data_IF_200229676651
#
_entry.id   IF_200229676651
#
_cell.length_a   1.000
_cell.length_b   1.000
_cell.length_c   1.000
_cell.angle_alpha   90.00
_cell.angle_beta   90.00
_cell.angle_gamma   90.00
#
_symmetry.space_group_name_H-M   'P 1'
#
loop_
_entity.id
_entity.type
_entity.pdbx_description
1 polymer ?
#
# COMPACT_ATOMS: atom_id res chain seq x y z
N UNK A 1 8.81 -0.75 3.97
CA UNK A 1 7.93 -1.50 4.31
C UNK A 1 6.68 -1.06 3.25
N UNK A 2 6.38 0.72 3.18
CA UNK A 2 5.27 1.13 2.30
C UNK A 2 5.04 0.85 0.84
N UNK A 3 5.96 0.51 0.16
CA UNK A 3 6.35 0.67 -1.01
C UNK A 3 5.89 -1.29 -1.96
N UNK A 4 6.01 -2.04 -0.88
CA UNK A 4 5.39 -3.17 -1.41
C UNK A 4 3.89 -3.38 -1.28
N UNK A 5 2.96 -2.39 -0.74
CA UNK A 5 1.67 -2.20 -0.53
C UNK A 5 1.11 -1.45 -1.61
N UNK A 6 1.93 -0.78 -2.59
CA UNK A 6 1.59 -0.02 -4.05
C UNK A 6 2.30 -0.68 -5.17
N UNK A 7 3.37 -1.63 -5.16
CA UNK A 7 4.00 -1.96 -6.05
C UNK A 7 3.39 -2.65 -7.48
N UNK A 8 2.39 -3.72 -7.06
CA UNK A 8 1.09 -4.23 -8.79
C UNK A 8 0.52 -2.74 -8.85
N UNK A 9 0.04 -1.91 -8.23
CA UNK A 9 -0.86 -0.75 -8.42
C UNK A 9 0.68 -0.15 -9.44
N UNK A 10 1.70 0.26 -8.53
CA UNK A 10 2.57 1.25 -9.69
C UNK A 10 3.02 0.44 -10.70
N UNK A 11 3.39 -1.20 -11.04
CA UNK A 11 3.93 -1.75 -11.74
C UNK A 11 2.41 -1.85 -12.78
N UNK A 12 1.31 -1.85 -12.87
CA UNK A 12 0.71 -1.53 -13.57
C UNK A 12 0.02 -0.04 -14.28
N UNK A 13 -0.22 1.24 -13.24
CA UNK A 13 0.12 2.11 -13.42
C UNK A 13 1.03 2.81 -14.61
N UNK A 14 2.57 2.54 -14.15
CA UNK A 14 3.42 3.00 -15.03
C UNK A 14 3.99 2.47 -16.57
N UNK A 15 2.38 2.43 -16.93
CA UNK A 15 2.46 1.74 -18.84
C UNK A 15 1.78 2.59 -19.06
N UNK A 16 0.83 3.57 -18.31
CA UNK A 16 0.39 4.42 -19.03
C UNK A 16 0.83 5.62 -18.70
N UNK A 17 1.24 6.36 -20.06
CA UNK A 17 2.31 7.51 -20.30
C UNK A 17 1.37 8.61 -19.84
N UNK A 18 -0.28 8.62 -19.65
CA UNK A 18 -0.81 9.96 -19.50
C UNK A 18 -0.19 9.97 -17.98
N UNK A 19 0.26 9.41 -17.30
CA UNK A 19 -0.02 8.89 -15.57
C UNK A 19 1.33 9.15 -15.25
N UNK A 20 1.85 10.52 -14.52
CA UNK A 20 2.66 10.67 -13.84
C UNK A 20 2.80 10.60 -12.63
N UNK A 21 4.12 9.18 -12.32
CA UNK A 21 4.01 8.98 -10.91
C UNK A 21 5.39 9.81 -9.99
N UNK A 22 4.76 9.70 -8.83
CA UNK A 22 5.85 10.92 -8.00
C UNK A 22 5.90 10.05 -6.23
N UNK A 23 6.76 9.71 -6.01
CA UNK A 23 7.03 8.83 -4.90
C UNK A 23 8.02 9.96 -3.65
N UNK A 24 7.42 9.82 -2.51
CA UNK A 24 7.86 10.51 -1.30
C UNK A 24 7.73 9.72 -0.02
N UNK A 25 8.87 10.10 0.61
CA UNK A 25 8.97 9.30 2.27
C UNK A 25 9.12 10.40 3.22
N UNK A 26 9.31 9.96 5.00
CA UNK A 26 9.67 10.45 5.41
C UNK A 26 10.86 11.24 6.10
N UNK A 27 11.91 9.60 5.63
CA UNK A 27 13.61 9.82 5.77
C UNK A 27 14.05 9.03 4.72
N UNK A 28 15.39 10.01 4.28
CA UNK A 28 16.46 8.75 3.24
C UNK A 28 15.68 8.34 2.29
N UNK A 29 14.82 9.73 1.23
CA UNK A 29 14.01 8.74 0.25
C UNK A 29 14.66 8.57 -0.96
N UNK A 30 15.67 8.82 -1.57
CA UNK A 30 16.44 8.28 -2.53
C UNK A 30 17.22 6.69 -2.08
N UNK A 31 17.55 7.11 -0.89
CA UNK A 31 17.85 5.72 -0.51
C UNK A 31 17.59 4.72 0.02
N UNK A 32 16.03 4.88 0.20
CA UNK A 32 15.16 3.81 0.62
C UNK A 32 14.57 3.23 -0.58
N UNK A 33 14.59 4.41 -1.99
CA UNK A 33 13.65 3.52 -3.52
C UNK A 33 14.92 3.22 -4.20
N UNK A 34 15.98 3.37 -3.81
CA UNK A 34 17.07 2.21 -4.83
C UNK A 34 17.56 1.33 -4.15
N UNK A 35 17.60 1.00 -2.48
CA UNK A 35 17.29 -0.23 -2.15
C UNK A 35 16.63 -1.20 -2.56
N UNK A 36 15.69 -0.90 -3.51
CA UNK A 36 14.07 -1.48 -3.65
C UNK A 36 14.32 -1.67 -4.90
N UNK A 37 15.53 -1.00 -5.68
CA UNK A 37 15.35 -1.33 -7.25
C UNK A 37 14.96 -0.05 -8.33
N UNK A 38 14.21 0.85 -7.67
CA UNK A 38 13.61 2.32 -7.71
C UNK A 38 14.71 3.30 -8.39
N UNK A 39 15.28 3.25 -9.45
CA UNK A 39 16.61 4.07 -9.61
C UNK A 39 15.99 5.56 -10.85
N UNK A 40 14.92 4.89 -11.02
CA UNK A 40 14.17 5.81 -12.33
C UNK A 40 13.41 6.06 -11.87
N UNK A 41 12.73 6.10 -11.00
CA UNK A 41 11.58 6.79 -10.44
C UNK A 41 11.45 8.25 -9.90
N UNK A 42 10.19 8.80 -10.08
CA UNK A 42 10.63 10.51 -9.78
C UNK A 42 10.20 10.29 -8.28
N UNK A 43 11.51 10.95 -7.33
CA UNK A 43 11.60 10.99 -6.12
C UNK A 43 10.93 12.54 -5.89
N UNK A 44 10.64 12.65 -5.11
CA UNK A 44 10.26 14.04 -4.41
C UNK A 44 10.75 14.39 -3.12
N UNK A 45 11.56 14.64 -2.59
CA UNK A 45 11.72 15.35 -1.05
C UNK A 45 10.36 15.84 -0.35
N UNK A 46 9.96 15.08 0.96
CA UNK A 46 8.72 15.10 1.29
C UNK A 46 8.40 16.83 1.86
N UNK A 47 9.41 17.97 1.90
CA UNK A 47 9.30 19.26 2.18
C UNK A 47 8.84 19.92 0.81
N UNK A 48 9.37 19.33 -0.69
CA UNK A 48 9.04 19.71 -2.10
C UNK A 48 7.78 19.33 -2.22
N UNK A 49 7.31 18.15 -1.78
CA UNK A 49 6.18 17.23 -2.11
C UNK A 49 4.94 18.41 -1.99
N UNK A 50 5.08 18.63 -0.39
CA UNK A 50 3.78 19.47 0.25
C UNK A 50 3.76 21.22 -0.68
N UNK A 51 4.94 21.17 -1.06
CA UNK A 51 4.56 22.44 -1.67
C UNK A 51 4.09 22.61 -3.33
N UNK A 52 3.89 21.08 -3.44
CA UNK A 52 3.08 21.00 -5.29
C UNK A 52 1.47 20.66 -4.74
N UNK A 53 1.05 20.83 -5.71
CA UNK A 53 -0.08 20.00 -5.81
C UNK A 53 -0.51 18.61 -6.68
N UNK A 54 -1.18 17.90 -6.82
CA UNK A 54 -1.19 16.29 -7.31
C UNK A 54 -2.91 16.19 -7.60
N UNK A 55 -2.83 15.44 -8.36
CA UNK A 55 -4.69 15.03 -8.69
C UNK A 55 -5.07 13.69 -7.88
N UNK A 56 -3.66 12.89 -7.37
CA UNK A 56 -4.20 12.45 -6.60
C UNK A 56 -2.74 11.74 -5.23
N UNK A 57 -3.31 11.34 -4.46
CA UNK A 57 -2.60 10.58 -3.32
C UNK A 57 -2.60 9.62 -3.00
N UNK A 58 -1.99 8.69 -3.14
CA UNK A 58 -2.10 6.92 -2.49
C UNK A 58 -1.26 6.65 -1.16
N UNK A 59 -1.48 6.69 -0.44
CA UNK A 59 -1.34 6.75 1.17
C UNK A 59 -1.77 4.57 1.69
N UNK A 60 -0.38 4.03 2.04
CA UNK A 60 -0.58 3.00 2.92
C UNK A 60 -0.78 3.17 3.85
N UNK A 61 -0.19 4.53 4.75
CA UNK A 61 -0.08 5.18 5.96
C UNK A 61 -0.44 6.14 6.25
N UNK A 62 -0.95 6.76 7.33
CA UNK A 62 -1.29 8.15 7.96
C UNK A 62 0.01 8.89 8.33
N UNK A 63 1.09 8.82 7.48
CA UNK A 63 1.95 9.67 7.66
C UNK A 63 1.73 10.93 6.34
N UNK A 64 1.18 10.88 5.37
CA UNK A 64 0.84 11.91 4.78
C UNK A 64 -0.21 12.32 5.25
N UNK A 65 -0.10 13.61 5.89
CA UNK A 65 -1.38 14.41 6.51
C UNK A 65 -1.94 15.79 5.22
N UNK A 66 -0.86 16.19 4.54
CA UNK A 66 -1.12 17.44 3.87
C UNK A 66 -2.34 17.07 2.40
N UNK A 67 -3.25 17.91 2.79
CA UNK A 67 -4.30 18.21 1.56
C UNK A 67 -4.05 18.88 0.53
N UNK A 68 -2.88 18.26 0.06
CA UNK A 68 -2.42 18.92 -1.59
C UNK A 68 -2.57 17.89 -2.35
N UNK A 69 -4.01 17.21 -3.02
CA UNK A 69 -4.31 16.43 -3.49
C UNK A 69 -5.87 16.26 -4.02
N UNK A 70 -6.35 16.17 -4.58
CA UNK A 70 -7.31 16.34 -5.02
C UNK A 70 -8.54 15.45 -4.73
N UNK A 71 -7.82 14.14 -5.10
CA UNK A 71 -8.26 12.74 -4.31
C UNK A 71 -7.21 11.96 -3.81
N UNK A 72 -7.51 11.74 -1.95
CA UNK A 72 -6.65 11.03 -1.30
C UNK A 72 -7.36 9.69 -1.08
N UNK A 73 -6.59 8.55 -1.28
CA UNK A 73 -6.78 7.22 -1.25
C UNK A 73 -5.98 6.60 -0.40
N UNK A 74 -6.52 5.90 0.93
CA UNK A 74 -6.20 4.78 1.87
C UNK A 74 -6.17 3.84 1.42
N UNK A 75 -4.78 2.89 1.01
CA UNK A 75 -4.85 1.54 1.13
C UNK A 75 -3.64 0.57 2.01
N UNK A 76 -4.02 1.33 3.08
CA UNK A 76 -3.57 0.60 4.69
C UNK A 76 -2.33 -0.51 4.37
N UNK A 77 -1.98 -1.38 5.62
CA UNK A 77 -0.56 -2.36 5.08
C UNK A 77 -1.13 -3.48 5.33
N UNK A 78 -2.11 -3.45 5.90
CA UNK A 78 -2.70 -4.79 6.28
C UNK A 78 -4.62 -4.79 7.35
N UNK A 79 -4.86 -5.73 7.60
CA UNK A 79 -5.68 -6.19 8.59
C UNK A 79 -5.01 -6.37 9.80
N UNK A 80 -5.54 -5.97 10.94
CA UNK A 80 -4.78 -6.25 12.25
C UNK A 80 -6.29 -6.44 13.34
N UNK A 81 -6.08 -7.56 13.65
CA UNK A 81 -6.70 -7.75 15.05
C UNK A 81 -6.91 -7.08 16.16
N UNK A 82 -6.12 -5.86 15.71
CA UNK A 82 -5.45 -4.94 16.86
C UNK A 82 -6.64 -3.88 16.66
N UNK A 83 -6.76 -3.84 15.66
CA UNK A 83 -7.95 -2.54 14.75
C UNK A 83 -7.10 -1.66 14.57
N UNK A 84 -5.89 -1.71 14.55
CA UNK A 84 -4.92 0.22 14.25
C UNK A 84 -5.09 0.29 13.14
N UNK A 85 -5.88 -0.54 12.17
CA UNK A 85 -6.42 0.54 10.51
C UNK A 85 -7.33 0.88 11.10
N UNK A 86 -7.93 1.00 11.61
CA UNK A 86 -9.72 1.49 11.89
C UNK A 86 -9.29 2.81 12.93
N UNK A 87 -8.67 4.09 11.98
CA UNK A 87 -8.35 4.88 12.78
C UNK A 87 -8.91 6.45 12.11
N UNK A 88 -9.12 6.84 13.56
CA UNK A 88 -10.05 8.17 13.21
C UNK A 88 -9.07 8.81 11.57
N UNK A 89 -7.91 9.15 11.11
CA UNK A 89 -7.20 9.57 10.68
C UNK A 89 -7.76 9.09 9.46
N UNK A 90 -7.67 7.72 9.20
CA UNK A 90 -8.68 7.00 7.87
C UNK A 90 -9.60 7.79 7.60
N UNK A 91 -10.25 8.58 7.94
CA UNK A 91 -12.06 9.24 7.93
C UNK A 91 -11.26 11.02 7.09
N UNK A 92 -10.13 10.99 7.12
CA UNK A 92 -9.64 12.07 6.51
C UNK A 92 -9.65 11.79 4.80
N UNK A 93 -9.56 10.87 4.51
CA UNK A 93 -9.31 9.98 2.95
C UNK A 93 -10.50 10.06 2.12
N UNK A 94 -10.87 10.50 1.00
CA UNK A 94 -11.69 10.47 -0.10
C UNK A 94 -12.20 8.97 -0.76
N UNK A 95 -11.09 8.22 -0.54
CA UNK A 95 -11.42 6.76 -0.56
C UNK A 95 -10.71 5.57 0.22
N UNK A 96 -10.99 4.91 1.15
CA UNK A 96 -10.95 3.87 1.62
C UNK A 96 -10.71 2.20 0.82
N UNK A 97 -9.93 1.67 0.23
CA UNK A 97 -9.37 0.39 -0.23
C UNK A 97 -9.26 -0.45 0.97
N UNK A 98 -10.55 -1.23 0.89
CA UNK A 98 -10.86 -2.30 2.28
C UNK A 98 -10.42 -3.66 1.62
N UNK A 99 -9.60 -4.36 2.39
CA UNK A 99 -9.33 -5.42 2.14
C UNK A 99 -10.57 -6.68 2.60
N UNK A 100 -11.47 -5.95 2.81
CA UNK A 100 -12.67 -7.26 3.09
C UNK A 100 -13.80 -6.15 4.03
N UNK A 101 -14.93 -7.28 4.21
CA UNK A 101 -15.87 -7.31 5.02
C UNK A 101 -15.82 -7.09 6.07
N UNK A 102 -14.95 -7.83 7.20
CA UNK A 102 -14.07 -7.44 8.30
C UNK A 102 -13.92 -6.27 8.96
N UNK A 103 -12.89 -5.51 7.71
CA UNK A 103 -12.47 -4.11 8.24
C UNK A 103 -13.65 -3.09 7.61
N UNK A 104 -14.11 -3.27 6.58
CA UNK A 104 -15.81 -2.41 6.22
C UNK A 104 -16.63 -2.69 7.64
N UNK A 105 -17.04 -3.64 8.56
CA UNK A 105 -17.92 -3.77 9.48
C UNK A 105 -17.20 -3.33 10.57
N UNK A 106 -15.70 -3.08 10.66
CA UNK A 106 -15.50 -2.48 12.00
C UNK A 106 -15.25 -0.74 11.74
N UNK A 107 -15.39 -0.01 10.61
CA UNK A 107 -15.22 1.18 10.25
C UNK A 107 -16.85 1.82 10.62
N UNK A 108 -17.86 0.60 10.42
CA UNK A 108 -19.12 1.07 10.39
C UNK A 108 -19.30 0.86 12.02
N UNK A 109 -19.06 0.15 12.82
CA UNK A 109 -19.11 0.21 14.23
C UNK A 109 -18.45 0.77 15.22
N UNK A 110 -17.41 1.05 14.30
CA UNK A 110 -16.40 2.11 15.28
C UNK A 110 -16.74 3.50 15.10
N UNK A 111 -17.26 4.25 13.77
CA UNK A 111 -17.21 5.10 13.86
C UNK A 111 -18.72 5.73 13.22
N UNK A 112 -19.60 4.85 13.28
CA UNK A 112 -20.82 4.97 13.03
C UNK A 112 -20.95 5.44 11.89
N UNK A 113 -20.49 4.99 10.70
CA UNK A 113 -20.35 5.00 9.35
C UNK A 113 -21.83 4.15 8.70
N UNK A 114 -22.22 5.08 7.70
CA UNK A 114 -22.97 4.18 6.69
C UNK A 114 -22.10 3.11 6.23
N UNK A 115 -23.23 1.62 5.78
CA UNK A 115 -23.01 0.59 4.98
C UNK A 115 -22.69 1.04 3.83
N UNK A 116 -23.24 2.26 3.51
CA UNK A 116 -22.87 2.23 1.83
C UNK A 116 -22.33 3.58 1.81
N UNK A 117 -21.46 4.05 2.70
CA UNK A 117 -20.43 5.35 2.88
C UNK A 117 -19.44 5.11 1.47
N UNK A 118 -19.76 6.01 1.00
CA UNK A 118 -19.24 6.32 -0.10
C UNK A 118 -17.93 6.25 -0.40
N UNK A 119 -16.74 6.45 0.52
CA UNK A 119 -15.51 6.21 0.67
C UNK A 119 -14.78 4.49 0.80
N UNK A 120 -15.86 3.83 0.62
CA UNK A 120 -15.85 2.25 0.71
C UNK A 120 -15.51 1.73 -0.40
N UNK A 121 -14.43 1.35 -0.79
CA UNK A 121 -13.90 0.21 -1.77
C UNK A 121 -13.35 -1.04 -1.40
N UNK A 122 -14.39 -2.35 -2.09
CA UNK A 122 -14.22 -3.02 -1.58
C UNK A 122 -13.09 -4.13 -2.63
N UNK A 123 -11.74 -3.66 -2.50
CA UNK A 123 -10.69 -4.38 -3.85
C UNK A 123 -10.25 -5.34 -3.06
N UNK A 124 -9.66 -5.38 -1.77
CA UNK A 124 -9.07 -6.46 -1.35
C UNK A 124 -6.79 -5.42 -0.95
N UNK A 125 -6.64 -6.17 -1.18
CA UNK A 125 -5.32 -5.60 -0.47
C UNK A 125 -4.10 -6.01 -1.87
N UNK A 126 -3.91 -4.66 -3.02
CA UNK A 126 -2.97 -4.99 -4.48
C UNK A 126 -1.77 -5.79 -3.70
N UNK A 127 -1.26 -5.69 -2.68
CA UNK A 127 0.58 -6.58 -2.45
C UNK A 127 -0.01 -7.99 -2.64
N UNK A 128 -1.38 -8.78 -2.41
CA UNK A 128 -1.33 -9.90 -2.57
C UNK A 128 -2.25 -10.32 -3.85
N UNK A 129 -2.11 -9.56 -4.58
CA UNK A 129 -2.82 -9.83 -6.27
C UNK A 129 -1.59 -11.12 -6.68
N UNK A 130 -0.53 -10.75 -6.54
CA UNK A 130 0.89 -11.78 -7.25
C UNK A 130 0.06 -12.96 -6.43
N UNK A 131 -0.62 -13.23 -5.66
CA UNK A 131 -0.55 -14.80 -5.03
C UNK A 131 -2.20 -15.39 -5.76
N UNK A 132 -2.72 -14.83 -6.06
CA UNK A 132 -3.63 -14.98 -7.47
C UNK A 132 -3.42 -14.94 -8.72
N UNK A 133 -2.99 -14.29 -9.28
CA UNK A 133 -2.69 -13.77 -10.57
C UNK A 133 -1.93 -14.50 -11.35
N UNK A 134 -1.37 -15.58 -10.65
CA UNK A 134 -0.13 -16.63 -11.46
C UNK A 134 1.21 -15.91 -11.98
N UNK A 135 1.10 -14.61 -11.35
CA UNK A 135 2.87 -14.15 -11.53
C UNK A 135 3.79 -14.55 -10.35
N UNK A 136 3.61 -15.64 -9.64
CA UNK A 136 4.78 -15.95 -8.72
C UNK A 136 4.76 -18.05 -9.55
N UNK A 137 5.96 -18.15 -9.34
CA UNK A 137 6.61 -19.11 -9.55
C UNK A 137 7.00 -20.26 -8.51
N UNK A 138 6.27 -20.76 -7.63
CA UNK A 138 7.08 -21.57 -6.85
C UNK A 138 8.28 -22.08 -7.01
N UNK A 139 8.44 -22.55 -8.17
CA UNK A 139 9.88 -23.42 -8.42
C UNK A 139 11.12 -22.36 -8.65
N UNK A 140 10.53 -21.67 -9.56
CA UNK A 140 11.69 -20.12 -9.29
C UNK A 140 12.13 -19.41 -8.45
N UNK A 141 10.92 -19.07 -7.47
CA UNK A 141 11.23 -18.60 -6.28
C UNK A 141 12.42 -19.28 -5.00
N UNK A 142 11.90 -20.63 -4.88
CA UNK A 142 13.01 -21.31 -3.96
C UNK A 142 14.27 -21.70 -4.74
N UNK A 143 14.41 -22.24 -5.80
CA UNK A 143 15.72 -21.80 -6.59
C UNK A 143 16.61 -20.49 -6.14
N UNK A 144 15.90 -19.43 -6.31
CA UNK A 144 16.53 -17.91 -6.22
C UNK A 144 16.57 -18.12 -5.01
N UNK A 145 16.22 -18.54 -4.06
CA UNK A 145 16.30 -18.57 -2.63
C UNK A 145 17.70 -19.83 -2.17
N UNK A 146 18.03 -20.63 -3.08
CA UNK A 146 18.19 -21.53 -2.57
C UNK A 146 17.85 -22.32 -1.62
N UNK A 147 16.55 -22.80 -1.66
CA UNK A 147 15.87 -23.56 -0.99
C UNK A 147 15.71 -24.85 -2.06
N UNK A 148 15.85 -25.79 -0.87
CA UNK A 148 15.41 -27.11 -1.83
C UNK A 148 13.92 -27.60 -2.14
N UNK A 149 13.77 -28.16 -3.59
CA UNK A 149 12.04 -28.18 -3.76
C UNK A 149 11.79 -29.07 -2.87
N UNK A 150 12.47 -30.52 -2.95
CA UNK A 150 12.33 -31.55 -2.34
C UNK A 150 11.58 -31.50 -0.77
N UNK A 151 12.25 -30.48 -0.18
CA UNK A 151 11.81 -30.45 1.13
C UNK A 151 10.75 -29.61 1.89
N UNK A 152 10.09 -29.46 2.69
CA UNK A 152 8.93 -28.62 3.21
C UNK A 152 9.54 -27.60 3.69
N UNK A 153 9.18 -25.74 3.19
CA UNK A 153 9.72 -24.89 3.54
C UNK A 153 8.74 -24.42 4.59
N UNK A 154 9.33 -24.23 5.73
CA UNK A 154 8.63 -23.40 7.30
C UNK A 154 8.92 -21.63 7.06
N UNK A 155 7.97 -21.04 7.53
CA UNK A 155 8.05 -19.80 7.34
C UNK A 155 8.03 -19.42 8.68
N UNK A 156 8.82 -18.67 9.46
CA UNK A 156 8.81 -18.28 10.88
C UNK A 156 8.91 -16.63 10.94
N UNK A 157 7.92 -15.90 11.08
CA UNK A 157 7.54 -14.70 10.97
C UNK A 157 6.81 -13.98 12.42
N UNK A 158 7.86 -13.69 13.65
CA UNK A 158 7.10 -13.56 14.81
C UNK A 158 7.31 -11.83 14.85
N UNK A 159 6.05 -11.41 15.84
CA UNK A 159 6.07 -10.27 15.70
C UNK A 159 6.97 -9.43 17.12
N UNK A 160 7.36 -8.19 17.00
CA UNK A 160 8.45 -7.63 17.95
C UNK A 160 7.51 -7.97 19.51
N UNK A 161 8.23 -8.07 20.87
CA UNK A 161 8.14 -8.35 21.52
C UNK A 161 7.09 -7.03 21.92
#
# INVERSE_FOLDING_TARGET
>A
MSYAMFKPIHQWLKQDERIELWFTANHKVKELYRSIGLKDEKIVYKTLAYLRRYDMAICPSFFYERKNADIRVQIFHGVSLKNRAVHKKALDYDKLFLAGEYMKRKFVETWGLAEDDTRFEMIGMPKVDPLINGSLEREEIKKSLGIDNHLPTIIYAPTRP
#
